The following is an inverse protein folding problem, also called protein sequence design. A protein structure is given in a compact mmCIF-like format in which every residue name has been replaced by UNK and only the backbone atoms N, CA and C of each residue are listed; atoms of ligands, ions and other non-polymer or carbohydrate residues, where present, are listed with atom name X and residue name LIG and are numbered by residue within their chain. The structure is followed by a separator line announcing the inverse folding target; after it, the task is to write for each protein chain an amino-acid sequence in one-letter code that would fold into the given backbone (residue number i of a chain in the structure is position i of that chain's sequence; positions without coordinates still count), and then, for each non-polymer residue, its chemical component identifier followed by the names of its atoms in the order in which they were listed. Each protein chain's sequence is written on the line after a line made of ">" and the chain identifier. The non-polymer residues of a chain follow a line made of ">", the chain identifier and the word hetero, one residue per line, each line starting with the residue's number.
data_IF_962536482122
#
_entry.id   IF_962536482122
#
_cell.length_a   1.000
_cell.length_b   1.000
_cell.length_c   1.000
_cell.angle_alpha   90.00
_cell.angle_beta   90.00
_cell.angle_gamma   90.00
#
_symmetry.space_group_name_H-M   'P 1'
#
loop_
_entity.id
_entity.type
_entity.pdbx_description
1 polymer ?
#
# COMPACT_ATOMS: atom_id res chain seq x y z
N UNK A 1 10.88 -32.72 -1.12
CA UNK A 1 10.70 -31.29 -1.35
C UNK A 1 11.34 -30.55 -2.11
N UNK A 2 11.09 -29.75 -2.93
CA UNK A 2 12.45 -29.57 -4.20
C UNK A 2 12.51 -28.11 -3.53
N UNK A 3 13.59 -27.43 -3.26
CA UNK A 3 14.07 -26.17 -3.36
C UNK A 3 14.35 -25.04 -4.44
N UNK A 4 14.20 -25.05 -4.52
CA UNK A 4 14.38 -23.45 -5.97
C UNK A 4 15.67 -23.96 -6.69
N UNK A 5 16.24 -24.25 -7.10
CA UNK A 5 17.45 -24.18 -7.90
C UNK A 5 18.14 -23.08 -7.81
N UNK A 6 19.45 -22.30 -7.48
CA UNK A 6 20.05 -21.23 -7.86
C UNK A 6 19.38 -20.33 -8.20
N UNK A 7 19.76 -20.22 -9.67
CA UNK A 7 19.10 -19.66 -11.27
C UNK A 7 17.38 -19.31 -10.57
N UNK A 8 16.77 -20.01 -9.79
CA UNK A 8 15.41 -19.83 -9.57
C UNK A 8 16.07 -18.67 -8.37
N UNK A 9 16.65 -18.93 -7.53
CA UNK A 9 16.86 -17.81 -6.31
C UNK A 9 16.94 -16.20 -7.19
N UNK A 10 18.06 -16.65 -7.88
CA UNK A 10 18.82 -15.34 -8.76
C UNK A 10 17.88 -14.67 -9.80
N UNK A 11 17.33 -15.51 -10.33
CA UNK A 11 15.84 -14.41 -10.92
C UNK A 11 14.68 -14.31 -10.00
N UNK A 12 14.43 -14.61 -9.00
CA UNK A 12 13.66 -13.68 -8.08
C UNK A 12 14.54 -13.17 -7.09
N UNK A 13 15.63 -12.58 -7.05
CA UNK A 13 16.77 -11.88 -6.51
C UNK A 13 15.49 -10.33 -6.23
N UNK A 14 15.60 -9.86 -5.60
CA UNK A 14 15.04 -8.77 -5.34
C UNK A 14 15.85 -7.30 -4.42
N UNK A 15 15.74 -6.15 -5.12
CA UNK A 15 16.62 -5.49 -4.21
C UNK A 15 15.66 -4.17 -3.63
N UNK A 16 15.67 -3.93 -2.39
CA UNK A 16 14.74 -2.60 -1.76
C UNK A 16 14.94 -1.48 -2.60
N UNK A 17 13.72 -1.27 -3.53
CA UNK A 17 13.78 0.10 -3.88
C UNK A 17 12.53 1.32 -3.36
N UNK A 18 12.40 2.33 -3.09
CA UNK A 18 11.74 2.80 -2.29
C UNK A 18 11.12 3.79 -3.57
N UNK A 19 10.01 4.15 -4.13
CA UNK A 19 9.06 4.85 -4.80
C UNK A 19 9.51 6.36 -4.88
N UNK A 20 10.33 6.85 -5.95
CA UNK A 20 10.44 8.48 -6.04
C UNK A 20 9.83 8.63 -6.94
N UNK A 21 8.81 9.88 -6.49
CA UNK A 21 8.24 10.88 -7.05
C UNK A 21 8.50 12.39 -7.95
N UNK A 22 8.76 12.91 -8.46
CA UNK A 22 8.66 14.57 -8.76
C UNK A 22 7.90 15.13 -7.75
N UNK A 23 9.22 16.35 -7.45
CA UNK A 23 8.69 16.76 -6.88
C UNK A 23 7.33 18.22 -7.36
N UNK A 24 6.25 18.11 -7.03
CA UNK A 24 5.08 18.92 -7.52
C UNK A 24 5.04 20.48 -7.43
N UNK A 25 5.05 21.00 -8.93
CA UNK A 25 4.96 22.79 -8.93
C UNK A 25 4.31 22.76 -8.09
N UNK A 26 4.02 24.18 -7.13
CA UNK A 26 2.97 24.56 -6.16
C UNK A 26 1.81 24.68 -6.29
N UNK A 27 1.58 24.96 -7.64
CA UNK A 27 0.17 25.22 -7.97
C UNK A 27 -0.29 24.22 -8.67
N UNK A 28 -0.02 23.24 -9.12
CA UNK A 28 -0.74 22.22 -9.57
C UNK A 28 -0.85 21.14 -7.95
N UNK A 29 0.65 21.33 -6.72
CA UNK A 29 -0.32 20.94 -5.47
C UNK A 29 -0.83 21.28 -4.33
N UNK A 30 -0.95 22.50 -4.67
CA UNK A 30 -2.34 23.06 -4.10
C UNK A 30 -3.89 22.91 -4.56
N UNK A 31 -3.41 22.53 -6.38
CA UNK A 31 -4.69 22.26 -6.57
C UNK A 31 -5.30 20.53 -6.71
N UNK A 32 -4.04 19.56 -6.14
CA UNK A 32 -4.10 18.59 -5.57
C UNK A 32 -4.76 18.25 -4.17
N UNK A 33 -4.04 19.09 -3.28
CA UNK A 33 -4.57 19.30 -1.72
C UNK A 33 -6.11 19.50 -1.53
N UNK A 34 -6.37 21.01 -2.61
CA UNK A 34 -7.56 21.21 -2.54
C UNK A 34 -8.97 20.58 -3.15
N UNK A 35 -8.16 19.51 -4.22
CA UNK A 35 -9.44 18.50 -4.30
C UNK A 35 -9.48 17.64 -3.61
N UNK A 36 -8.20 17.57 -2.58
CA UNK A 36 -8.36 16.41 -1.73
C UNK A 36 -9.04 16.29 -0.52
N UNK A 37 -9.01 17.80 -0.30
CA UNK A 37 -10.08 18.07 0.52
C UNK A 37 -11.61 18.13 0.37
N UNK A 38 -11.71 18.57 -0.62
CA UNK A 38 -12.95 18.13 -1.47
C UNK A 38 -13.69 17.10 -1.42
N UNK A 39 -12.84 16.15 -1.75
CA UNK A 39 -13.17 14.67 -1.85
C UNK A 39 -13.27 14.11 -0.41
N UNK A 40 -12.62 14.14 0.57
CA UNK A 40 -12.40 13.92 1.52
C UNK A 40 -13.91 14.39 2.00
N UNK A 41 -14.04 15.21 2.26
CA UNK A 41 -15.49 16.15 2.63
C UNK A 41 -16.63 15.92 1.97
N UNK A 42 -16.70 14.63 1.16
CA UNK A 42 -17.62 14.42 0.04
C UNK A 42 -17.72 12.87 0.11
N UNK A 43 -16.83 12.51 1.05
CA UNK A 43 -17.00 10.47 0.84
C UNK A 43 -18.78 10.35 1.07
N UNK A 44 -19.42 10.71 2.47
CA UNK A 44 -20.22 10.59 2.63
C UNK A 44 -21.69 10.89 2.15
N UNK A 45 -21.29 12.41 1.53
CA UNK A 45 -22.24 13.33 0.94
C UNK A 45 -22.97 13.27 -0.61
N UNK A 46 -21.58 12.15 -1.15
CA UNK A 46 -21.89 11.29 -2.48
C UNK A 46 -22.10 12.64 -3.56
N UNK A 47 -22.17 14.47 -2.98
CA UNK A 47 -22.72 15.32 -3.83
C UNK A 47 -22.05 15.78 -5.25
N UNK A 48 -23.01 15.18 -6.14
CA UNK A 48 -21.90 14.70 -7.74
C UNK A 48 -21.39 16.01 -8.47
N UNK A 49 -21.85 17.55 -7.55
CA UNK A 49 -21.09 18.55 -8.34
C UNK A 49 -19.48 18.76 -7.46
N UNK A 50 -19.68 18.65 -6.00
CA UNK A 50 -18.25 18.40 -6.00
C UNK A 50 -17.70 17.62 -6.40
N UNK A 51 -17.72 16.44 -7.01
CA UNK A 51 -17.25 14.76 -7.50
C UNK A 51 -17.02 15.65 -9.03
N UNK A 52 -17.79 16.32 -9.41
CA UNK A 52 -16.74 17.11 -10.80
C UNK A 52 -16.02 18.05 -10.48
N UNK A 53 -16.43 18.99 -9.76
CA UNK A 53 -15.17 19.74 -9.53
C UNK A 53 -13.88 19.33 -8.66
N UNK A 54 -13.78 18.01 -7.99
CA UNK A 54 -12.82 17.24 -7.67
C UNK A 54 -12.36 16.54 -8.77
N UNK A 55 -12.65 16.33 -10.19
CA UNK A 55 -12.11 15.71 -11.16
C UNK A 55 -11.48 16.50 -12.07
N UNK A 56 -12.30 17.60 -12.39
CA UNK A 56 -11.54 19.05 -12.95
C UNK A 56 -10.32 19.69 -12.66
N UNK A 57 -10.41 19.56 -10.94
CA UNK A 57 -9.24 19.98 -10.07
C UNK A 57 -8.06 19.16 -10.45
N UNK A 58 -8.45 17.65 -10.40
CA UNK A 58 -7.44 16.20 -10.63
C UNK A 58 -6.85 16.82 -12.14
N UNK A 59 -8.25 16.96 -13.46
CA UNK A 59 -7.15 16.70 -14.53
C UNK A 59 -6.31 18.06 -14.53
N UNK A 60 -6.12 19.15 -13.98
CA UNK A 60 -5.68 20.34 -14.40
C UNK A 60 -4.09 20.01 -13.68
N UNK A 61 -4.52 19.60 -12.02
CA UNK A 61 -3.07 19.21 -11.78
C UNK A 61 -2.09 18.05 -12.19
N UNK A 62 -2.80 17.35 -12.85
CA UNK A 62 -1.78 15.77 -13.75
C UNK A 62 -2.08 16.49 -14.86
N UNK A 63 -2.41 17.37 -15.79
CA UNK A 63 -2.03 18.21 -17.01
C UNK A 63 -0.49 19.10 -17.23
N UNK A 64 -0.81 19.47 -15.44
CA UNK A 64 0.96 20.18 -15.01
C UNK A 64 1.69 19.36 -14.26
N UNK A 65 1.69 17.69 -14.65
CA UNK A 65 2.85 17.07 -14.14
C UNK A 65 2.95 16.28 -12.41
N UNK A 66 1.41 16.63 -12.09
CA UNK A 66 0.93 16.30 -10.52
C UNK A 66 0.69 14.82 -10.59
N UNK A 67 2.03 14.09 -10.35
CA UNK A 67 1.47 12.35 -10.33
C UNK A 67 0.45 12.13 -9.54
N UNK A 68 0.54 12.43 -8.44
CA UNK A 68 -0.96 11.72 -7.21
C UNK A 68 -1.94 12.31 -8.33
N UNK A 69 -2.34 13.34 -8.63
CA UNK A 69 -3.67 13.51 -9.36
C UNK A 69 -3.45 12.89 -10.77
N UNK A 70 -2.78 12.45 -11.12
CA UNK A 70 -2.85 11.70 -12.61
C UNK A 70 -3.13 10.24 -12.07
N UNK A 71 -2.87 9.68 -11.14
CA UNK A 71 -3.55 8.24 -10.51
C UNK A 71 -5.00 8.47 -9.77
N UNK A 72 -4.91 9.23 -9.02
CA UNK A 72 -6.22 9.93 -8.62
C UNK A 72 -7.33 9.77 -9.51
N UNK A 73 -7.19 10.17 -10.42
CA UNK A 73 -8.23 10.60 -11.73
C UNK A 73 -8.30 9.47 -12.57
N UNK A 74 -6.82 8.40 -12.50
CA UNK A 74 -7.24 7.01 -13.33
C UNK A 74 -7.59 6.21 -12.49
N UNK A 75 -7.83 6.36 -11.27
CA UNK A 75 -8.97 5.60 -10.39
C UNK A 75 -10.27 5.70 -10.93
N UNK A 76 -10.27 7.16 -10.13
CA UNK A 76 -12.12 7.70 -10.30
C UNK A 76 -12.54 7.23 -12.07
N UNK A 77 -11.79 7.52 -12.91
CA UNK A 77 -11.79 7.48 -14.53
C UNK A 77 -12.19 5.76 -14.32
N UNK A 78 -11.66 4.86 -13.92
CA UNK A 78 -11.80 3.33 -13.86
C UNK A 78 -12.85 2.92 -13.28
N UNK A 79 -12.88 3.11 -11.90
CA UNK A 79 -13.77 2.98 -10.99
C UNK A 79 -15.77 3.53 -11.61
N UNK A 80 -15.22 4.43 -12.36
CA UNK A 80 -16.77 5.40 -12.55
C UNK A 80 -17.28 6.57 -11.92
N UNK A 81 -16.63 6.54 -11.04
CA UNK A 81 -16.69 7.58 -10.28
C UNK A 81 -16.42 8.96 -10.92
N UNK A 82 -15.92 9.00 -12.36
CA UNK A 82 -15.56 10.15 -12.83
C UNK A 82 -15.81 9.67 -14.25
N UNK A 83 -16.29 10.87 -15.02
CA UNK A 83 -16.88 10.97 -16.55
C UNK A 83 -15.98 10.54 -16.86
N UNK A 84 -15.18 10.02 -17.88
CA UNK A 84 -14.50 9.96 -19.27
C UNK A 84 -14.37 8.41 -19.45
N UNK A 85 -13.33 8.29 -20.51
CA UNK A 85 -13.17 6.86 -21.63
C UNK A 85 -11.88 6.22 -21.48
N UNK A 86 -11.95 5.01 -21.62
CA UNK A 86 -10.21 4.12 -21.24
C UNK A 86 -9.71 4.98 -22.55
N UNK A 87 -9.74 5.74 -23.33
CA UNK A 87 -8.43 6.37 -24.08
C UNK A 87 -7.82 7.56 -23.07
N UNK A 88 -8.98 8.39 -22.76
CA UNK A 88 -8.14 9.06 -21.24
C UNK A 88 -7.46 9.02 -19.91
N UNK A 89 -7.80 7.45 -19.72
CA UNK A 89 -7.01 6.77 -18.93
C UNK A 89 -5.80 5.70 -19.55
N UNK A 90 -5.69 5.71 -20.21
CA UNK A 90 -4.07 4.91 -21.58
C UNK A 90 -3.48 6.49 -21.66
N UNK A 91 -3.84 7.07 -22.00
CA UNK A 91 -3.13 8.36 -22.46
C UNK A 91 -2.66 9.61 -20.89
N UNK A 92 -3.48 9.13 -19.78
CA UNK A 92 -2.92 9.83 -18.49
C UNK A 92 -1.45 8.64 -18.19
N UNK A 93 -1.92 7.18 -18.33
CA UNK A 93 -1.17 6.09 -17.92
C UNK A 93 0.74 6.48 -18.58
N UNK A 94 0.30 6.64 -19.94
CA UNK A 94 1.40 7.21 -20.75
C UNK A 94 2.35 8.38 -20.15
N UNK A 95 1.74 9.20 -19.75
CA UNK A 95 2.27 10.63 -19.18
C UNK A 95 3.11 10.30 -17.97
N UNK A 96 1.80 9.33 -17.09
CA UNK A 96 2.62 8.70 -15.65
C UNK A 96 3.79 8.15 -16.06
N UNK A 97 3.83 7.26 -16.68
CA UNK A 97 5.31 6.62 -17.09
C UNK A 97 6.58 7.58 -17.88
N UNK A 98 5.98 8.60 -18.38
CA UNK A 98 7.23 9.43 -18.79
C UNK A 98 7.75 10.19 -17.29
N UNK A 99 6.51 10.27 -16.07
CA UNK A 99 7.13 11.00 -15.10
C UNK A 99 6.90 10.19 -13.97
N UNK A 100 6.95 8.50 -13.52
CA UNK A 100 7.06 8.07 -12.49
C UNK A 100 6.71 6.74 -13.08
N UNK A 101 7.81 6.01 -13.83
CA UNK A 101 7.34 4.45 -14.34
C UNK A 101 7.13 3.51 -13.47
N UNK A 102 7.02 3.46 -12.05
CA UNK A 102 6.99 2.70 -10.96
C UNK A 102 5.57 2.90 -10.86
N UNK A 103 4.63 3.60 -10.28
CA UNK A 103 3.29 3.62 -10.58
C UNK A 103 2.49 3.11 -11.93
N UNK A 104 3.17 3.65 -13.10
CA UNK A 104 2.63 3.66 -14.14
C UNK A 104 2.98 2.25 -14.74
N UNK A 105 3.94 1.37 -14.46
CA UNK A 105 3.85 -0.25 -14.65
C UNK A 105 2.75 -0.77 -13.82
N UNK A 106 2.36 -0.49 -12.66
CA UNK A 106 1.97 -1.30 -11.94
C UNK A 106 -0.04 -0.87 -12.42
N UNK A 107 -0.09 0.66 -12.71
CA UNK A 107 -1.41 0.47 -13.57
C UNK A 107 -1.62 -0.02 -14.59
N UNK A 108 -0.75 -0.22 -15.67
CA UNK A 108 -0.70 -0.93 -16.54
C UNK A 108 -0.75 -2.37 -16.82
N UNK A 109 -0.09 -3.11 -15.59
CA UNK A 109 -0.46 -4.60 -15.22
C UNK A 109 -1.68 -4.93 -14.85
N UNK A 110 -2.13 -3.61 -13.59
CA UNK A 110 -3.81 -4.00 -13.27
C UNK A 110 -4.87 -3.70 -14.67
N UNK A 111 -4.44 -2.92 -15.79
CA UNK A 111 -5.23 -3.24 -17.25
C UNK A 111 -5.01 -4.25 -17.90
N UNK A 112 -4.06 -4.65 -18.44
CA UNK A 112 -3.65 -5.62 -18.84
C UNK A 112 -4.26 -6.92 -18.08
N UNK A 113 -4.01 -7.11 -16.74
CA UNK A 113 -4.80 -8.12 -16.27
C UNK A 113 -6.19 -8.63 -15.87
N UNK A 114 -6.72 -7.30 -16.62
CA UNK A 114 -8.15 -6.87 -16.42
C UNK A 114 -8.80 -7.10 -18.14
N UNK A 115 -7.95 -6.88 -18.97
CA UNK A 115 -8.24 -6.54 -19.94
C UNK A 115 -9.29 -5.08 -19.92
N UNK A 116 -8.97 -3.98 -20.00
CA UNK A 116 -9.23 -2.99 -19.36
C UNK A 116 -9.52 -1.87 -20.84
N UNK A 117 -10.41 -1.46 -21.34
CA UNK A 117 -10.72 -1.09 -22.35
C UNK A 117 -10.72 -1.95 -23.61
N UNK A 118 -9.92 -1.46 -24.44
CA UNK A 118 -9.75 -2.50 -26.00
C UNK A 118 -8.26 -3.93 -25.23
N UNK A 119 -7.59 -3.18 -24.38
CA UNK A 119 -6.41 -3.69 -24.08
C UNK A 119 -6.76 -5.08 -23.75
N UNK A 120 -6.04 -6.38 -24.68
CA UNK A 120 -6.57 -7.62 -24.36
C UNK A 120 -5.86 -7.88 -22.90
N UNK A 121 -6.57 -9.17 -22.20
CA UNK A 121 -6.28 -9.46 -21.30
C UNK A 121 -5.18 -10.75 -21.21
N UNK A 122 -4.21 -10.42 -20.82
CA UNK A 122 -2.71 -10.73 -20.74
C UNK A 122 -2.19 -11.13 -19.05
N UNK A 123 -2.42 -12.20 -18.24
CA UNK A 123 -1.93 -12.67 -17.59
C UNK A 123 -0.14 -12.41 -16.94
N UNK A 124 0.40 -13.39 -18.24
CA UNK A 124 1.82 -13.48 -18.12
C UNK A 124 2.49 -11.94 -17.82
N UNK A 125 2.22 -11.02 -19.07
CA UNK A 125 2.53 -9.88 -19.73
C UNK A 125 2.15 -8.90 -17.94
N UNK A 126 1.22 -9.24 -17.44
CA UNK A 126 0.60 -8.47 -16.37
C UNK A 126 1.48 -8.41 -15.27
N UNK A 127 1.99 -10.38 -14.99
CA UNK A 127 3.39 -10.49 -14.08
C UNK A 127 4.25 -9.46 -14.27
N UNK A 128 4.89 -9.60 -15.59
CA UNK A 128 6.24 -8.94 -15.87
C UNK A 128 6.30 -7.48 -15.63
N UNK A 129 4.74 -6.59 -16.11
CA UNK A 129 4.56 -5.06 -15.21
C UNK A 129 4.57 -5.15 -13.90
N UNK A 130 3.69 -6.13 -13.23
CA UNK A 130 3.83 -5.97 -11.67
C UNK A 130 5.45 -6.23 -11.24
N UNK A 131 6.18 -7.02 -11.70
CA UNK A 131 7.40 -7.72 -11.41
C UNK A 131 8.18 -6.34 -11.69
N UNK A 132 8.36 -5.77 -13.01
CA UNK A 132 8.56 -4.49 -13.31
C UNK A 132 8.63 -3.00 -12.37
N UNK A 133 7.49 -2.94 -12.17
CA UNK A 133 6.93 -1.75 -10.76
C UNK A 133 7.66 -1.98 -9.35
N UNK A 134 7.55 -3.08 -8.75
CA UNK A 134 7.98 -3.79 -7.53
C UNK A 134 9.51 -3.73 -7.47
N UNK A 135 10.20 -3.64 -8.59
CA UNK A 135 11.92 -3.74 -8.76
C UNK A 135 12.11 -1.85 -9.32
N UNK A 136 11.00 -1.49 -9.46
CA UNK A 136 11.41 0.39 -9.57
C UNK A 136 10.76 1.29 -8.53
N UNK A 137 10.10 0.06 -7.30
CA UNK A 137 9.49 0.70 -5.99
C UNK A 137 8.31 1.00 -6.08
N UNK A 138 7.38 0.20 -6.89
CA UNK A 138 6.04 0.72 -6.40
C UNK A 138 5.84 -0.03 -5.22
N UNK A 139 5.30 0.53 -3.78
CA UNK A 139 4.90 -0.62 -2.88
C UNK A 139 3.79 -1.28 -2.84
N UNK A 140 2.53 -0.57 -3.64
CA UNK A 140 1.85 -1.85 -4.68
C UNK A 140 2.26 -3.03 -5.20
N UNK A 141 2.98 -2.83 -5.88
CA UNK A 141 3.83 -3.99 -6.96
C UNK A 141 4.49 -4.68 -6.04
N UNK A 142 5.67 -4.04 -5.41
CA UNK A 142 6.33 -4.82 -3.53
C UNK A 142 5.27 -6.04 -3.08
N UNK A 143 4.13 -5.35 -2.78
CA UNK A 143 3.34 -6.24 -1.83
C UNK A 143 2.50 -7.46 -2.64
N UNK A 144 2.00 -6.89 -4.14
CA UNK A 144 1.62 -7.81 -4.78
C UNK A 144 2.36 -9.48 -5.49
N UNK A 145 3.73 -8.76 -5.43
CA UNK A 145 4.35 -9.92 -6.00
C UNK A 145 5.17 -10.68 -4.42
N UNK A 146 5.48 -9.92 -3.60
CA UNK A 146 5.37 -10.96 -2.34
C UNK A 146 3.94 -11.93 -1.96
N UNK A 147 3.09 -11.37 -2.11
CA UNK A 147 1.70 -12.16 -2.15
C UNK A 147 1.72 -13.65 -3.37
N UNK A 148 2.08 -13.25 -4.46
CA UNK A 148 2.46 -14.39 -5.15
C UNK A 148 3.51 -15.37 -4.56
N UNK A 149 4.54 -14.77 -4.00
CA UNK A 149 5.75 -15.31 -3.55
C UNK A 149 5.49 -16.40 -2.46
N UNK A 150 4.69 -15.74 -1.56
CA UNK A 150 4.04 -16.25 -0.28
C UNK A 150 3.55 -18.22 0.21
N UNK A 151 3.39 -18.37 -1.34
CA UNK A 151 2.21 -20.01 -0.83
C UNK A 151 3.58 -20.96 -0.51
N UNK A 152 3.81 -21.19 0.60
CA UNK A 152 4.51 -21.51 1.53
C UNK A 152 5.34 -22.88 0.39
N UNK A 153 6.54 -22.62 -0.39
CA UNK A 153 7.55 -23.42 -0.88
C UNK A 153 8.45 -22.14 -1.96
N UNK A 154 7.55 -21.60 -2.72
CA UNK A 154 8.93 -20.45 -3.35
C UNK A 154 9.71 -19.85 -3.02
N UNK A 155 9.42 -18.48 -2.10
CA UNK A 155 10.63 -18.06 -1.45
C UNK A 155 10.63 -16.91 -0.48
N UNK A 156 10.04 -17.62 0.32
CA UNK A 156 9.90 -16.69 1.72
C UNK A 156 10.60 -15.78 2.70
N UNK A 157 11.87 -15.43 2.16
CA UNK A 157 12.88 -14.72 2.76
C UNK A 157 12.91 -13.62 1.55
N UNK A 158 12.70 -13.68 0.29
CA UNK A 158 12.19 -12.93 -0.98
C UNK A 158 10.91 -12.09 -0.45
N UNK A 159 9.89 -12.70 -0.31
CA UNK A 159 8.64 -12.17 -0.06
C UNK A 159 9.04 -11.33 1.58
N UNK A 160 9.60 -11.80 2.03
CA UNK A 160 9.63 -10.81 3.46
C UNK A 160 10.40 -9.95 3.02
N UNK A 161 11.16 -9.94 2.28
CA UNK A 161 12.32 -8.50 2.37
C UNK A 161 10.99 -7.38 1.04
N UNK A 162 10.43 -8.13 -0.18
CA UNK A 162 9.57 -6.93 -0.54
C UNK A 162 8.19 -6.55 0.33
N UNK A 163 8.12 -7.34 1.56
CA UNK A 163 6.98 -6.44 2.76
C UNK A 163 7.63 -5.60 3.26
N UNK A 164 8.62 -5.62 3.45
CA UNK A 164 9.43 -4.76 4.38
C UNK A 164 10.14 -3.67 3.60
N UNK A 165 10.31 -4.18 2.44
CA UNK A 165 10.55 -2.59 1.20
C UNK A 165 8.87 -1.68 1.15
N UNK A 166 7.66 -2.37 0.75
CA UNK A 166 6.46 -2.06 0.41
C UNK A 166 6.06 -1.27 2.10
N UNK A 167 6.21 -1.90 3.47
CA UNK A 167 6.08 -1.60 4.42
C UNK A 167 6.64 -0.24 5.39
N UNK A 168 7.98 0.11 4.53
CA UNK A 168 8.58 0.63 4.74
C UNK A 168 8.45 2.51 4.08
N UNK A 169 7.30 2.44 3.66
CA UNK A 169 7.12 3.04 2.23
C UNK A 169 5.25 3.24 2.43
N UNK A 170 4.86 2.97 3.82
CA UNK A 170 3.48 3.40 4.29
C UNK A 170 2.26 2.65 3.63
N UNK A 171 3.08 0.91 3.40
CA UNK A 171 1.87 0.08 2.86
C UNK A 171 1.66 -0.44 3.92
N UNK A 172 -0.08 -0.66 4.36
CA UNK A 172 -0.09 -1.42 5.82
C UNK A 172 -0.39 -2.28 5.33
N UNK A 173 -0.96 -2.77 4.32
CA UNK A 173 -1.56 -4.42 4.54
C UNK A 173 0.23 -5.22 4.45
N UNK A 174 1.23 -4.51 3.41
CA UNK A 174 2.52 -5.32 3.59
C UNK A 174 2.97 -5.24 5.21
N UNK A 175 3.07 -4.11 5.74
CA UNK A 175 3.64 -4.33 7.03
C UNK A 175 2.67 -5.23 8.27
N UNK A 176 1.35 -5.27 7.96
CA UNK A 176 0.60 -6.39 8.88
C UNK A 176 0.35 -7.74 8.57
N UNK A 177 1.00 -8.09 7.01
CA UNK A 177 1.35 -9.17 6.63
C UNK A 177 2.77 -10.20 7.05
N UNK A 178 3.86 -9.17 6.99
CA UNK A 178 4.96 -8.83 7.32
C UNK A 178 5.01 -9.35 9.06
N UNK A 179 4.50 -8.46 9.64
CA UNK A 179 4.45 -8.78 11.62
C UNK A 179 3.88 -10.03 11.51
N UNK A 180 3.16 -10.50 11.13
CA UNK A 180 1.90 -11.70 11.30
C UNK A 180 3.14 -12.50 10.97
N UNK A 181 3.45 -13.11 9.44
CA UNK A 181 4.34 -14.26 9.30
C UNK A 181 5.39 -14.09 9.92
N UNK A 182 6.49 -13.30 10.57
CA UNK A 182 7.68 -13.52 11.36
C UNK A 182 6.86 -13.83 12.55
N UNK A 183 6.02 -13.28 13.12
CA UNK A 183 5.36 -14.00 14.39
C UNK A 183 5.31 -15.14 14.59
N UNK A 184 4.89 -15.88 13.24
CA UNK A 184 4.24 -17.09 13.30
C UNK A 184 5.74 -18.18 13.06
N UNK A 185 7.10 -17.42 12.66
CA UNK A 185 8.16 -17.68 12.63
C UNK A 185 9.06 -18.22 13.79
N UNK A 186 8.19 -17.29 14.69
CA UNK A 186 8.85 -16.68 16.44
C UNK A 186 9.62 -15.49 16.21
N UNK A 187 10.16 -15.03 14.73
CA UNK A 187 10.74 -13.94 15.47
C UNK A 187 10.19 -12.30 15.34
N UNK A 188 9.61 -12.48 16.74
CA UNK A 188 9.00 -11.47 17.02
C UNK A 188 9.51 -10.09 17.41
N UNK A 189 10.55 -9.73 17.68
CA UNK A 189 11.08 -8.54 17.67
C UNK A 189 11.23 -7.86 16.51
N UNK A 190 11.26 -8.65 15.25
CA UNK A 190 11.06 -8.24 14.06
C UNK A 190 9.80 -7.78 13.32
N UNK A 191 9.05 -8.77 13.81
CA UNK A 191 7.50 -9.00 13.90
C UNK A 191 6.37 -7.49 14.58
N UNK A 192 6.79 -7.70 15.54
CA UNK A 192 6.62 -6.27 16.40
C UNK A 192 6.78 -4.84 15.52
N UNK A 193 7.95 -4.58 14.99
CA UNK A 193 8.47 -3.60 14.41
C UNK A 193 7.93 -3.41 13.03
N UNK A 194 7.51 -4.69 12.37
CA UNK A 194 6.70 -4.57 11.26
C UNK A 194 5.37 -4.25 11.39
N UNK A 195 4.70 -4.50 12.62
CA UNK A 195 3.23 -4.10 13.02
C UNK A 195 3.31 -2.81 13.29
N UNK A 196 4.35 -1.95 13.88
CA UNK A 196 4.51 -0.77 13.99
C UNK A 196 4.11 0.29 13.05
N UNK A 197 5.29 -0.29 12.07
CA UNK A 197 5.09 -0.08 10.54
C UNK A 197 3.35 0.13 10.68
N UNK A 198 2.41 -1.14 10.26
CA UNK A 198 1.42 -1.37 10.17
C UNK A 198 0.28 -0.24 10.91
N UNK A 199 0.59 -0.12 11.99
CA UNK A 199 -0.51 0.99 12.80
C UNK A 199 0.47 2.14 12.32
N UNK A 200 1.67 3.04 11.42
CA UNK A 200 2.15 4.45 11.37
C UNK A 200 1.40 4.08 10.26
N UNK A 201 1.13 3.23 9.34
CA UNK A 201 0.36 3.15 7.88
C UNK A 201 -1.32 3.12 8.15
N UNK A 202 -1.98 3.16 9.73
CA UNK A 202 -3.30 3.22 9.45
C UNK A 202 -3.95 1.60 9.77
N UNK A 203 -3.42 0.66 9.92
CA UNK A 203 -3.44 -0.87 9.96
C UNK A 203 -4.28 -1.19 11.58
N UNK A 204 -5.85 -1.11 11.69
CA UNK A 204 -6.14 -1.39 12.75
C UNK A 204 -6.12 -2.90 13.33
N UNK A 205 -5.73 -3.73 12.15
CA UNK A 205 -5.20 -5.07 12.29
C UNK A 205 -3.75 -5.29 13.26
N UNK A 206 -3.08 -4.45 12.82
CA UNK A 206 -1.61 -4.52 13.55
C UNK A 206 -1.60 -3.83 14.40
N UNK A 207 -2.61 -2.77 15.04
CA UNK A 207 -2.76 -2.33 16.20
C UNK A 207 -3.29 -3.12 17.66
N UNK A 208 -4.65 -4.06 16.90
CA UNK A 208 -4.70 -5.03 17.39
C UNK A 208 -3.84 -6.12 17.88
N UNK A 209 -3.22 -6.63 16.98
CA UNK A 209 -2.09 -7.38 17.59
C UNK A 209 -1.20 -6.84 18.36
N UNK A 210 -0.90 -5.57 18.51
CA UNK A 210 0.06 -4.77 19.28
C UNK A 210 -0.72 -4.84 20.49
N UNK A 211 -1.88 -4.14 20.18
CA UNK A 211 -3.04 -4.13 22.00
C UNK A 211 -2.67 -5.29 22.66
N UNK A 212 -3.26 -6.44 21.91
CA UNK A 212 -2.96 -7.67 22.60
C UNK A 212 -2.21 -8.49 22.97
N UNK A 213 -0.77 -8.13 21.92
CA UNK A 213 0.33 -8.77 22.62
C UNK A 213 1.30 -8.13 23.56
N UNK A 214 0.77 -6.85 24.28
CA UNK A 214 1.04 -6.00 25.30
C UNK A 214 0.23 -6.57 26.57
N UNK A 215 -0.12 -7.51 26.45
CA UNK A 215 -1.38 -8.28 27.41
C UNK A 215 -0.46 -9.26 28.07
N UNK A 216 0.30 -9.84 27.13
CA UNK A 216 1.30 -10.61 27.36
C UNK A 216 0.10 -12.29 27.62
N UNK A 217 -0.47 -12.17 26.72
CA UNK A 217 -1.37 -13.78 26.26
C UNK A 217 -0.11 -15.22 26.66
N UNK A 218 -0.95 -16.30 27.64
CA UNK A 218 0.27 -17.55 27.60
C UNK A 218 1.02 -17.50 26.09
N UNK A 219 2.14 -18.31 26.36
CA UNK A 219 2.86 -18.96 25.18
C UNK A 219 2.06 -19.80 24.49
N UNK A 220 0.81 -20.69 24.62
CA UNK A 220 0.38 -21.13 23.63
C UNK A 220 -0.75 -21.01 22.94
N UNK A 221 -1.32 -18.91 23.21
CA UNK A 221 -2.10 -18.63 22.14
C UNK A 221 -1.02 -18.35 20.80
N UNK A 222 -1.36 -19.13 20.21
CA UNK A 222 -0.71 -18.77 18.81
C UNK A 222 -1.14 -18.15 17.75
N UNK A 223 -2.26 -17.17 17.95
CA UNK A 223 -2.86 -15.67 18.00
C UNK A 223 -2.01 -14.90 17.91
N UNK A 224 -1.70 -14.46 19.54
CA UNK A 224 -1.40 -13.01 20.04
C UNK A 224 0.15 -12.89 21.15
N UNK A 225 0.87 -14.26 21.17
CA UNK A 225 1.85 -14.45 21.82
C UNK A 225 3.00 -13.84 20.72
N UNK A 226 3.75 -13.12 21.55
CA UNK A 226 4.49 -12.22 20.81
C UNK A 226 6.62 -11.93 21.70
N UNK A 227 5.91 -12.74 23.10
CA UNK A 227 7.34 -12.35 24.29
C UNK A 227 7.82 -11.60 24.27
N UNK A 228 6.34 -10.21 24.46
CA UNK A 228 6.15 -9.02 24.95
C UNK A 228 6.65 -9.13 26.31
N UNK A 229 6.61 -8.06 27.19
CA UNK A 229 6.43 -7.73 28.82
C UNK A 229 5.57 -7.71 28.81
N UNK A 230 4.67 -7.85 29.77
CA UNK A 230 3.26 -7.21 30.18
C UNK A 230 3.32 -5.34 30.54
N UNK A 231 2.74 -4.79 29.51
CA UNK A 231 2.78 -3.09 29.45
C UNK A 231 1.02 -2.60 29.45
N UNK A 232 0.15 -2.39 30.46
CA UNK A 232 -0.66 -2.20 30.40
C UNK A 232 -1.04 -1.11 29.61
N UNK A 233 -0.53 -0.20 29.59
CA UNK A 233 -0.28 1.34 29.47
C UNK A 233 -0.51 1.63 27.72
N UNK A 234 0.79 0.68 27.21
CA UNK A 234 1.14 0.77 26.11
C UNK A 234 -0.21 0.06 25.35
N UNK A 235 -0.61 -0.89 25.70
CA UNK A 235 -1.76 -1.87 25.37
C UNK A 235 -2.72 -0.99 25.25
N UNK A 236 -2.96 0.05 26.40
CA UNK A 236 -4.42 0.75 25.97
C UNK A 236 -4.20 1.46 25.22
N UNK A 237 -3.50 2.41 24.84
CA UNK A 237 -2.72 3.56 24.08
C UNK A 237 -3.10 2.65 22.37
N UNK A 238 -2.56 1.48 22.13
CA UNK A 238 -2.79 0.75 21.25
C UNK A 238 -4.24 0.56 20.69
N UNK A 239 -4.94 0.07 21.72
CA UNK A 239 -6.73 -0.29 21.95
C UNK A 239 -7.17 1.50 21.49
N UNK A 240 -6.81 2.59 21.71
CA UNK A 240 -7.66 3.87 21.52
C UNK A 240 -7.17 3.99 20.18
N UNK A 241 -5.96 4.00 20.01
CA UNK A 241 -5.62 3.73 17.80
C UNK A 241 -6.36 3.04 16.68
N UNK A 242 -6.12 1.78 17.79
CA UNK A 242 -6.82 0.65 16.77
C UNK A 242 -8.53 1.03 16.67
N UNK A 243 -9.49 2.00 17.66
CA UNK A 243 -10.33 2.08 18.04
C UNK A 243 -10.63 3.55 17.04
N UNK A 244 -9.49 4.48 17.10
CA UNK A 244 -10.06 5.49 16.29
C UNK A 244 -9.57 5.14 14.62
N UNK A 245 -8.58 4.52 14.52
CA UNK A 245 -8.72 3.52 12.76
C UNK A 245 -10.08 3.08 12.56
N UNK A 246 -10.19 2.37 13.33
CA UNK A 246 -11.76 1.41 12.90
C UNK A 246 -12.98 2.47 12.80
N UNK A 247 -13.01 2.92 13.54
CA UNK A 247 -14.26 4.28 13.37
C UNK A 247 -14.33 4.97 12.75
N UNK A 248 -12.68 5.80 12.12
CA UNK A 248 -12.78 6.34 10.85
C UNK A 248 -11.95 5.89 9.61
N UNK A 249 -12.53 4.34 9.33
CA UNK A 249 -11.74 3.82 8.45
C UNK A 249 -12.29 4.05 7.11
N UNK A 250 -13.05 4.44 6.75
CA UNK A 250 -13.47 5.24 5.69
C UNK A 250 -12.95 6.73 5.43
N UNK A 251 -11.98 7.30 5.89
CA UNK A 251 -11.23 8.05 6.07
C UNK A 251 -9.54 7.77 5.05
N UNK A 252 -9.72 6.39 5.42
CA UNK A 252 -8.20 5.86 5.45
C UNK A 252 -7.01 6.52 6.05
N UNK A 253 -7.09 6.63 7.77
CA UNK A 253 -6.41 7.83 8.52
C UNK A 253 -4.96 6.82 8.66
N UNK A 254 -3.97 7.68 9.08
CA UNK A 254 -2.68 7.11 8.83
C UNK A 254 -2.27 7.77 10.77
N UNK A 255 -1.11 7.20 11.25
CA UNK A 255 -0.77 7.35 12.50
C UNK A 255 0.79 7.68 12.74
N UNK A 256 1.23 8.73 11.45
CA UNK A 256 2.20 8.75 11.44
C UNK A 256 3.37 9.45 12.47
N UNK A 257 2.83 9.91 13.81
CA UNK A 257 3.74 9.93 15.44
C UNK A 257 3.48 8.64 16.44
N UNK A 258 2.85 7.53 15.78
CA UNK A 258 3.07 6.60 16.92
C UNK A 258 4.45 5.98 17.16
N UNK A 259 5.22 6.50 16.97
CA UNK A 259 6.06 5.80 17.89
C UNK A 259 6.64 6.95 18.71
N UNK A 260 5.75 8.25 18.90
CA UNK A 260 5.71 9.58 19.79
C UNK A 260 4.98 8.74 20.88
N UNK A 261 3.32 8.32 20.71
CA UNK A 261 2.73 8.08 21.32
C UNK A 261 2.90 6.83 21.94
N UNK A 262 3.56 5.70 21.39
CA UNK A 262 3.81 4.02 21.90
C UNK A 262 5.23 3.63 21.29
N UNK A 263 6.48 4.03 22.11
CA UNK A 263 7.72 3.62 20.96
C UNK A 263 7.43 1.94 21.84
N UNK A 264 8.08 1.77 20.83
CA UNK A 264 8.88 0.09 21.30
C UNK A 264 9.63 -0.14 22.33
#
# INVERSE_FOLDING_TARGET
>A
MSTLSPKQQEALAFRCVHQQLPTPTPDADQLFLYARHLQKNNLLKRQPDVTRQVQRLYRIAAAHGHVKANINLQNGLTDGDFAGGFREVLALNDKLMDLSPAPGYYNLAYYTSRGYGNIKRDRELALRYFRKAADLGNPEAQFYVAELLIPLRKAPDIARQMYRCAAEQGHANAAKTLGIDLKTDKKYAEGINALQLGVKAGSTTAAGFLEKGFKTPPPDDGMYYMALKLDPERSRRYQQIRQFLSSHSYLQPTVEEVDQIVPL
#
